data_IF_519968502398
#
_entry.id   IF_519968502398
#
_cell.length_a   1.000
_cell.length_b   1.000
_cell.length_c   1.000
_cell.angle_alpha   90.00
_cell.angle_beta   90.00
_cell.angle_gamma   90.00
#
_symmetry.space_group_name_H-M   'P 1'
#
loop_
_entity.id
_entity.type
_entity.pdbx_description
1 polymer ?
#
# COMPACT_ATOMS: atom_id res chain seq x y z
N UNK A 1 11.00 0.08 -3.19
CA UNK A 1 10.30 -1.34 -3.54
C UNK A 1 9.17 -0.98 -3.71
N UNK A 2 8.50 0.34 -2.68
CA UNK A 2 7.02 0.24 -2.89
C UNK A 2 6.52 1.12 -4.08
N UNK A 3 7.50 1.32 -4.80
CA UNK A 3 6.95 2.67 -5.78
C UNK A 3 6.71 1.45 -6.81
N UNK A 4 7.51 0.40 -6.83
CA UNK A 4 7.24 -0.47 -8.01
C UNK A 4 6.17 -1.67 -8.05
N UNK A 5 5.53 -1.44 -6.52
CA UNK A 5 4.39 -2.69 -6.71
C UNK A 5 3.34 -2.02 -4.80
N UNK A 6 2.38 -2.92 -4.56
CA UNK A 6 1.90 -3.17 -3.24
C UNK A 6 1.65 -4.85 -2.78
N UNK A 7 1.50 -5.14 -2.30
CA UNK A 7 1.22 -6.65 -1.80
C UNK A 7 -0.06 -6.61 -0.54
N UNK A 8 -0.72 -7.32 -1.04
CA UNK A 8 -1.69 -8.15 0.12
C UNK A 8 -1.75 -9.42 0.17
N UNK A 9 -2.34 -10.22 1.18
CA UNK A 9 -2.61 -11.79 1.83
C UNK A 9 -2.95 -12.27 0.07
N UNK A 10 -3.41 -11.80 -0.70
CA UNK A 10 -3.94 -12.29 -1.83
C UNK A 10 -3.10 -12.41 -3.09
N UNK A 11 -2.41 -11.28 -3.42
CA UNK A 11 -1.68 -10.94 -4.58
C UNK A 11 -0.82 -9.94 -4.25
N UNK A 12 0.02 -10.04 -5.23
CA UNK A 12 0.92 -8.76 -5.67
C UNK A 12 0.89 -8.04 -6.29
N UNK A 13 0.36 -6.64 -6.54
CA UNK A 13 0.65 -6.29 -8.00
C UNK A 13 1.97 -5.41 -7.93
N UNK A 14 2.63 -5.83 -9.35
CA UNK A 14 3.77 -5.29 -9.84
C UNK A 14 4.03 -4.75 -11.14
N UNK A 15 5.50 -3.75 -11.08
CA UNK A 15 5.67 -2.90 -12.28
C UNK A 15 6.28 -4.76 -13.43
N UNK A 16 5.59 -4.68 -14.69
CA UNK A 16 5.93 -5.29 -15.53
C UNK A 16 7.50 -5.11 -16.14
N UNK A 17 8.04 -4.11 -15.96
CA UNK A 17 9.89 -3.93 -15.65
C UNK A 17 10.74 -4.98 -15.15
N UNK A 18 10.04 -5.25 -14.05
CA UNK A 18 10.91 -6.14 -13.19
C UNK A 18 11.37 -7.12 -13.41
N UNK A 19 12.58 -7.52 -13.11
CA UNK A 19 12.97 -8.81 -13.94
C UNK A 19 12.44 -10.09 -13.49
N UNK A 20 12.49 -11.16 -14.47
CA UNK A 20 12.04 -12.32 -14.05
C UNK A 20 12.34 -12.90 -12.31
N UNK A 21 13.99 -12.21 -12.49
CA UNK A 21 15.03 -12.78 -11.23
C UNK A 21 14.09 -12.62 -9.87
N UNK A 22 13.48 -10.59 -9.80
CA UNK A 22 12.77 -10.09 -8.63
C UNK A 22 11.57 -10.52 -8.21
N UNK A 23 10.81 -11.14 -10.12
CA UNK A 23 9.35 -11.64 -9.20
C UNK A 23 9.82 -12.40 -8.50
N UNK A 24 10.93 -13.48 -9.09
CA UNK A 24 10.81 -14.65 -8.00
C UNK A 24 10.92 -14.78 -6.65
N UNK A 25 11.88 -13.46 -5.81
CA UNK A 25 11.89 -13.54 -5.02
C UNK A 25 11.25 -12.34 -3.98
N UNK A 26 10.21 -11.77 -5.08
CA UNK A 26 9.01 -11.42 -4.38
C UNK A 26 7.96 -12.33 -4.06
N UNK A 27 7.72 -12.81 -4.70
CA UNK A 27 7.08 -14.38 -4.45
C UNK A 27 7.27 -15.45 -3.56
N UNK A 28 8.17 -15.70 -3.42
CA UNK A 28 9.11 -16.20 -2.48
C UNK A 28 9.27 -15.48 -1.05
N UNK A 29 9.15 -13.86 -0.82
CA UNK A 29 9.31 -13.60 0.09
C UNK A 29 8.25 -13.04 0.76
N UNK A 30 6.86 -13.28 -0.11
CA UNK A 30 5.48 -12.44 0.29
C UNK A 30 4.79 -13.43 0.21
N UNK A 31 5.28 -15.10 -0.31
CA UNK A 31 4.18 -15.93 0.09
C UNK A 31 2.97 -16.17 -1.10
N UNK A 32 3.09 -15.02 -2.07
CA UNK A 32 1.80 -14.50 -2.64
C UNK A 32 2.20 -14.70 -4.88
N UNK A 33 1.31 -15.08 -5.66
CA UNK A 33 1.75 -14.77 -6.80
C UNK A 33 1.29 -13.69 -7.25
N UNK A 34 2.55 -13.02 -8.16
CA UNK A 34 2.52 -11.69 -9.04
C UNK A 34 1.85 -11.37 -9.83
N UNK A 35 0.87 -10.32 -10.06
CA UNK A 35 0.49 -9.67 -11.72
C UNK A 35 1.13 -8.64 -11.87
N UNK A 36 2.24 -8.82 -12.69
CA UNK A 36 2.83 -7.66 -13.46
C UNK A 36 1.74 -7.02 -14.71
N UNK A 37 2.06 -6.00 -14.25
CA UNK A 37 1.16 -4.93 -15.15
C UNK A 37 1.92 -3.17 -15.28
N UNK A 38 0.63 -2.36 -16.02
CA UNK A 38 1.07 -0.86 -15.46
C UNK A 38 -0.32 -0.67 -15.43
N UNK A 39 -0.22 0.67 -15.02
CA UNK A 39 -1.48 1.32 -14.36
C UNK A 39 -1.13 3.18 -15.03
N UNK A 40 -2.21 3.09 -16.20
CA UNK A 40 -2.34 4.54 -16.67
C UNK A 40 -0.59 4.62 -17.36
N UNK A 41 -0.47 3.38 -18.17
CA UNK A 41 0.95 3.50 -19.01
C UNK A 41 2.34 3.22 -18.32
N UNK A 42 2.09 3.77 -16.48
CA UNK A 42 3.61 3.60 -16.08
C UNK A 42 3.55 2.67 -15.27
N UNK A 43 5.42 2.30 -14.98
CA UNK A 43 5.90 1.22 -14.64
C UNK A 43 5.84 1.65 -12.85
N UNK A 44 5.59 2.55 -12.21
CA UNK A 44 5.40 2.57 -10.82
C UNK A 44 4.18 2.21 -10.10
N UNK A 45 3.80 1.06 -10.31
CA UNK A 45 2.33 0.60 -10.17
C UNK A 45 1.99 1.10 -8.29
N UNK A 46 2.92 0.59 -7.66
CA UNK A 46 2.29 1.03 -6.29
C UNK A 46 2.17 2.69 -5.87
N UNK A 47 2.63 3.51 -6.72
CA UNK A 47 2.31 5.12 -6.79
C UNK A 47 1.03 5.26 -7.38
N UNK A 48 0.66 4.55 -8.38
CA UNK A 48 -0.63 4.23 -9.19
C UNK A 48 -1.71 3.68 -9.02
N UNK A 49 -1.56 2.42 -8.54
CA UNK A 49 -3.00 1.52 -7.50
C UNK A 49 -2.40 1.69 -5.80
N UNK A 50 -3.54 1.19 -5.50
CA UNK A 50 -4.37 0.88 -4.00
C UNK A 50 -5.10 -0.24 -3.54
N UNK A 51 -4.68 -1.16 -2.63
CA UNK A 51 -6.02 -2.01 -2.45
C UNK A 51 -5.52 -2.91 -1.28
N UNK A 52 -6.35 -3.33 -1.13
CA UNK A 52 -6.09 -4.75 -0.43
C UNK A 52 -6.91 -6.13 -0.76
N UNK A 53 -6.80 -7.23 0.07
CA UNK A 53 -7.35 -8.40 -0.23
C UNK A 53 -8.49 -8.60 -1.17
N UNK A 54 -9.53 -7.14 -0.95
CA UNK A 54 -10.82 -7.48 -1.41
C UNK A 54 -10.90 -7.00 -3.06
N UNK A 55 -10.16 -6.29 -3.55
CA UNK A 55 -10.25 -4.60 -4.33
C UNK A 55 -8.95 -4.23 -4.20
N UNK A 56 -9.42 -3.77 -6.01
CA UNK A 56 -8.15 -2.56 -6.11
C UNK A 56 -8.07 -1.61 -6.87
N UNK A 57 -8.22 -0.52 -6.63
CA UNK A 57 -7.81 1.09 -7.04
C UNK A 57 -7.18 1.33 -7.63
N UNK A 58 -7.64 1.92 -9.31
CA UNK A 58 -7.18 2.24 -10.20
C UNK A 58 -7.44 4.24 -10.83
N UNK A 59 -6.56 4.94 -10.81
CA UNK A 59 -7.08 6.20 -11.67
C UNK A 59 -7.85 6.02 -12.87
N UNK A 60 -8.30 6.74 -13.32
CA UNK A 60 -9.66 7.37 -14.17
C UNK A 60 -9.28 7.06 -15.48
N UNK A 61 -7.40 7.59 -15.81
CA UNK A 61 -6.70 7.19 -16.65
C UNK A 61 -6.34 5.77 -17.02
N UNK A 62 -6.42 5.08 -16.15
CA UNK A 62 -6.29 3.50 -16.93
C UNK A 62 -7.07 3.01 -17.82
N UNK A 63 -5.97 2.41 -18.66
CA UNK A 63 -6.25 1.45 -19.72
C UNK A 63 -7.27 0.76 -19.65
N UNK A 64 -8.29 -0.22 -20.48
CA UNK A 64 -8.88 -1.37 -20.71
C UNK A 64 -8.47 -2.38 -20.04
N UNK A 65 -6.73 -2.17 -21.04
CA UNK A 65 -6.15 -3.41 -21.35
C UNK A 65 -5.86 -4.05 -19.82
N UNK A 66 -5.22 -2.87 -19.17
CA UNK A 66 -4.47 -2.58 -17.61
C UNK A 66 -5.52 -3.35 -16.41
N UNK A 67 -6.64 -2.32 -16.79
CA UNK A 67 -7.91 -3.07 -15.98
C UNK A 67 -8.40 -4.87 -16.38
N UNK A 68 -8.21 -5.01 -16.91
CA UNK A 68 -8.50 -6.36 -18.04
C UNK A 68 -7.34 -8.02 -17.25
N UNK A 69 -6.20 -7.18 -17.30
CA UNK A 69 -5.18 -7.90 -16.47
C UNK A 69 -5.08 -8.56 -15.20
N UNK A 70 -5.68 -7.28 -14.48
CA UNK A 70 -5.77 -7.15 -13.05
C UNK A 70 -7.41 -7.81 -12.52
N UNK A 71 -8.80 -7.65 -13.29
CA UNK A 71 -9.62 -8.33 -12.98
C UNK A 71 -9.20 -10.18 -13.84
N UNK A 72 -8.36 -10.61 -14.03
CA UNK A 72 -7.72 -11.97 -14.19
C UNK A 72 -7.83 -12.61 -12.88
N UNK A 73 -6.87 -12.04 -11.73
CA UNK A 73 -6.47 -12.48 -10.41
C UNK A 73 -7.63 -11.52 -9.14
N UNK A 74 -8.25 -10.44 -9.67
CA UNK A 74 -8.57 -9.46 -8.74
C UNK A 74 -10.24 -9.68 -9.16
N UNK A 75 -11.37 -9.82 -8.35
CA UNK A 75 -12.40 -9.63 -8.69
C UNK A 75 -12.84 -8.25 -8.77
N UNK A 76 -12.55 -7.55 -8.11
CA UNK A 76 -13.15 -5.84 -7.47
C UNK A 76 -12.07 -5.37 -8.23
N UNK A 77 -12.46 -4.36 -9.00
CA UNK A 77 -11.10 -3.48 -9.58
C UNK A 77 -12.48 -2.09 -9.78
N UNK A 78 -11.90 -1.26 -9.15
CA UNK A 78 -12.69 0.04 -9.38
C UNK A 78 -11.92 1.57 -9.72
N UNK A 79 -12.09 1.85 -11.26
CA UNK A 79 -12.15 3.29 -11.30
C UNK A 79 -11.87 4.16 -10.87
N UNK A 80 -11.37 4.62 -9.95
CA UNK A 80 -11.54 6.43 -8.89
C UNK A 80 -11.93 7.17 -9.95
N UNK A 81 -12.69 8.26 -10.38
CA UNK A 81 -12.78 9.13 -11.08
C UNK A 81 -12.25 10.16 -10.46
N UNK A 82 -11.24 10.68 -9.81
CA UNK A 82 -11.12 11.95 -9.50
C UNK A 82 -9.70 12.63 -10.39
N UNK A 83 -9.65 13.82 -10.40
CA UNK A 83 -8.01 14.28 -10.36
C UNK A 83 -6.90 13.90 -10.25
N UNK A 84 -7.33 13.13 -8.75
CA UNK A 84 -5.68 12.59 -8.08
C UNK A 84 -5.40 11.44 -8.75
N UNK A 85 -4.91 11.24 -9.24
CA UNK A 85 -4.18 9.88 -9.84
C UNK A 85 -2.71 9.29 -9.09
N UNK A 86 -2.44 9.75 -8.43
CA UNK A 86 -1.13 8.72 -7.54
C UNK A 86 -1.47 8.50 -6.37
N UNK A 87 -3.03 7.56 -6.32
CA UNK A 87 -3.91 6.94 -5.65
C UNK A 87 -2.83 6.00 -4.57
N UNK A 88 -2.25 5.21 -4.74
CA UNK A 88 -0.86 4.48 -3.82
C UNK A 88 -0.23 5.53 -2.97
N UNK A 89 0.11 6.65 -3.15
CA UNK A 89 0.39 7.77 -2.35
C UNK A 89 -0.58 8.30 -1.20
N UNK A 90 -2.03 7.86 -1.58
CA UNK A 90 -3.31 8.93 -1.01
C UNK A 90 -4.18 8.12 -0.40
N UNK A 91 -4.09 6.66 -0.64
CA UNK A 91 -4.53 5.82 0.03
C UNK A 91 -4.02 4.59 1.10
N UNK A 92 -4.02 4.02 1.94
CA UNK A 92 -3.42 3.16 3.03
C UNK A 92 -4.47 2.03 3.32
N UNK A 93 -4.73 0.56 3.03
CA UNK A 93 -5.86 -0.26 3.37
C UNK A 93 -4.74 -1.33 3.87
N UNK A 94 -5.66 -2.29 5.03
CA UNK A 94 -5.28 -3.96 4.74
C UNK A 94 -7.13 -4.29 4.88
N UNK A 95 -7.22 -5.32 5.16
CA UNK A 95 -8.42 -6.17 5.16
C UNK A 95 -9.77 -5.37 6.25
N UNK A 96 -9.23 -4.67 7.33
CA UNK A 96 -9.73 -4.22 8.82
C UNK A 96 -10.65 -2.91 8.57
N UNK A 97 -9.79 -2.12 7.48
CA UNK A 97 -9.55 -1.13 7.50
C UNK A 97 -9.04 -0.18 6.49
N UNK A 98 -9.18 1.34 6.24
CA UNK A 98 -8.44 2.00 4.93
C UNK A 98 -8.60 3.73 5.71
N UNK A 99 -7.80 3.96 5.70
CA UNK A 99 -7.19 5.58 5.42
C UNK A 99 -7.34 6.22 4.00
N UNK A 100 -7.98 7.30 3.55
CA UNK A 100 -7.93 7.88 2.43
C UNK A 100 -7.46 9.33 2.81
N UNK A 101 -6.73 10.06 1.70
CA UNK A 101 -6.43 11.43 2.24
C UNK A 101 -7.77 12.72 2.16
N UNK A 102 -7.38 13.25 2.59
CA UNK A 102 -8.23 14.42 3.13
C UNK A 102 -8.33 15.74 2.24
N UNK A 103 -7.40 15.17 0.55
CA UNK A 103 -7.93 15.89 -0.71
C UNK A 103 -9.34 15.35 -1.30
N UNK A 104 -9.89 13.74 -0.88
CA UNK A 104 -10.52 13.53 -2.12
C UNK A 104 -11.98 13.90 -1.19
N UNK A 105 -13.08 13.63 -2.58
CA UNK A 105 -14.42 13.98 -2.15
C UNK A 105 -14.84 12.71 -0.95
N UNK A 106 -16.20 12.91 -0.61
CA UNK A 106 -16.93 11.95 0.48
C UNK A 106 -17.28 11.15 -0.48
N UNK A 107 -18.07 11.37 -1.76
CA UNK A 107 -18.57 10.56 -2.95
C UNK A 107 -17.40 9.34 -3.59
N UNK A 108 -15.61 10.15 -3.44
CA UNK A 108 -14.59 9.40 -3.52
C UNK A 108 -14.51 8.71 -2.73
N UNK A 109 -14.17 8.36 -1.56
CA UNK A 109 -14.54 8.14 -0.25
C UNK A 109 -15.67 6.64 -0.30
N UNK A 110 -16.57 7.17 -0.43
CA UNK A 110 -17.55 5.62 -0.32
C UNK A 110 -17.23 4.94 -1.29
N UNK A 111 -16.66 5.14 -2.48
CA UNK A 111 -16.18 4.77 -3.69
C UNK A 111 -15.09 3.74 -3.19
N UNK A 112 -14.31 4.17 -2.45
CA UNK A 112 -13.41 3.66 -2.40
C UNK A 112 -13.81 2.13 -1.08
N UNK A 113 -14.53 2.70 -0.25
CA UNK A 113 -15.00 2.22 1.16
C UNK A 113 -15.69 0.58 0.31
N UNK A 114 -16.90 1.08 -0.79
CA UNK A 114 -17.69 -0.22 -1.61
C UNK A 114 -16.65 -1.13 -2.51
N UNK A 115 -15.53 -0.52 -2.97
CA UNK A 115 -14.09 -1.44 -3.47
C UNK A 115 -13.64 -2.19 -2.38
N UNK A 116 -12.99 -1.59 -1.70
CA UNK A 116 -12.05 -2.45 -0.27
C UNK A 116 -12.75 -3.13 0.58
N UNK A 117 -14.34 -2.97 0.42
CA UNK A 117 -15.13 -3.96 1.64
C UNK A 117 -14.75 -3.29 2.99
N UNK A 118 -13.97 -2.20 3.69
CA UNK A 118 -13.81 -2.16 4.84
C UNK A 118 -14.13 -0.60 4.92
N UNK A 119 -14.32 -0.18 6.52
CA UNK A 119 -14.66 0.97 6.96
C UNK A 119 -13.25 2.10 6.93
N UNK A 120 -13.54 2.80 5.88
CA UNK A 120 -12.54 4.29 5.30
C UNK A 120 -12.35 5.55 6.00
N UNK A 121 -11.42 6.02 6.75
CA UNK A 121 -11.44 7.19 7.50
C UNK A 121 -10.86 7.86 6.26
N UNK A 122 -11.51 9.01 6.26
CA UNK A 122 -10.98 10.13 5.47
C UNK A 122 -9.95 11.21 6.86
N UNK A 123 -8.54 11.02 6.34
CA UNK A 123 -7.76 11.96 7.22
C UNK A 123 -6.33 11.70 6.62
N UNK A 124 -5.13 13.21 7.42
CA UNK A 124 -4.06 12.68 6.99
C UNK A 124 -3.28 12.31 7.92
N UNK A 125 -2.25 11.80 7.58
CA UNK A 125 -0.93 11.00 9.06
C UNK A 125 0.38 12.23 8.87
N UNK A 126 0.51 12.88 9.77
CA UNK A 126 1.77 13.63 10.14
C UNK A 126 2.02 14.66 9.37
N UNK A 127 0.37 15.28 9.53
CA UNK A 127 0.44 16.63 8.97
C UNK A 127 0.63 16.77 7.17
N UNK A 128 0.56 15.37 6.54
CA UNK A 128 0.58 15.15 5.39
C UNK A 128 -1.15 14.37 4.58
N UNK A 129 -1.08 14.65 3.40
CA UNK A 129 -2.08 14.24 2.55
C UNK A 129 -1.70 12.93 1.87
N UNK A 130 -0.46 12.54 1.50
CA UNK A 130 0.44 11.38 1.55
C UNK A 130 0.09 10.36 2.36
N UNK A 131 -0.93 9.75 2.48
CA UNK A 131 -1.13 8.72 4.11
C UNK A 131 -0.31 7.57 3.50
N UNK A 132 -0.65 7.19 1.74
CA UNK A 132 0.03 5.81 1.42
C UNK A 132 1.68 6.00 1.43
N UNK A 133 1.95 7.10 1.44
CA UNK A 133 3.26 6.98 1.28
C UNK A 133 4.33 7.05 2.64
N UNK A 134 2.95 7.91 3.68
CA UNK A 134 3.65 7.77 5.01
C UNK A 134 3.66 6.62 5.75
N UNK A 135 2.20 4.99 5.42
CA UNK A 135 2.16 4.29 5.81
C UNK A 135 1.75 3.33 5.24
N UNK A 136 2.20 2.26 5.59
CA UNK A 136 2.30 1.01 4.76
C UNK A 136 1.14 -0.37 5.97
N UNK A 137 -0.04 -0.87 5.66
CA UNK A 137 -0.49 -1.46 6.71
C UNK A 137 -0.42 -2.72 5.99
N UNK A 138 -0.78 -4.05 6.68
CA UNK A 138 -0.97 -5.52 6.33
C UNK A 138 -2.08 -6.33 7.57
N UNK A 139 -2.46 -6.92 7.51
CA UNK A 139 -3.05 -7.84 8.59
C UNK A 139 -2.86 -8.30 9.88
N UNK A 140 -1.02 -7.74 9.90
CA UNK A 140 -0.51 -8.51 11.33
C UNK A 140 0.05 -7.44 11.73
N UNK A 141 0.24 -6.10 11.37
CA UNK A 141 1.04 -4.88 11.50
C UNK A 141 1.28 -3.87 10.56
N UNK A 142 1.13 -2.29 11.20
CA UNK A 142 1.53 -1.34 10.27
C UNK A 142 2.79 -0.48 10.79
N UNK A 143 3.51 -0.04 9.36
CA UNK A 143 4.90 0.84 9.83
C UNK A 143 4.06 2.08 9.35
N UNK A 144 4.26 3.32 10.12
CA UNK A 144 4.42 4.36 9.78
C UNK A 144 5.39 5.50 9.97
N UNK A 145 5.13 6.48 9.44
CA UNK A 145 6.72 7.53 9.41
C UNK A 145 6.78 8.19 11.04
N UNK A 146 8.22 8.19 11.05
CA UNK A 146 8.46 8.45 12.31
C UNK A 146 7.81 9.84 12.84
N UNK A 147 7.25 10.72 12.23
CA UNK A 147 6.91 12.14 12.63
C UNK A 147 5.68 11.85 13.34
N UNK A 148 4.93 10.64 12.48
CA UNK A 148 3.28 10.60 13.84
C UNK A 148 3.51 10.85 14.63
N UNK A 149 2.49 11.50 15.65
CA UNK A 149 2.14 11.07 16.85
C UNK A 149 1.64 10.24 17.51
N UNK A 150 1.72 10.04 19.10
CA UNK A 150 1.29 8.79 20.27
C UNK A 150 -0.34 9.35 20.30
N UNK A 151 -1.03 10.09 19.66
CA UNK A 151 -2.34 10.03 19.53
C UNK A 151 -2.75 9.51 18.10
N UNK A 152 -1.98 9.74 16.91
CA UNK A 152 -2.29 9.16 15.55
C UNK A 152 -2.07 7.96 15.68
N UNK A 153 -0.97 7.51 16.33
CA UNK A 153 -0.72 5.93 16.67
C UNK A 153 -1.57 4.93 16.80
N UNK A 154 -2.48 5.48 18.35
CA UNK A 154 -3.68 4.95 18.62
C UNK A 154 -4.61 4.67 17.48
N UNK A 155 -5.35 6.11 17.16
CA UNK A 155 -6.42 6.00 15.85
C UNK A 155 -5.73 5.24 14.77
N UNK A 156 -4.34 4.77 14.43
CA UNK A 156 -4.17 4.22 13.40
C UNK A 156 -4.31 2.51 13.28
N UNK A 157 -4.37 2.25 15.18
CA UNK A 157 -4.31 0.98 16.06
C UNK A 157 -5.75 0.81 15.93
N UNK A 158 -6.41 1.63 15.87
CA UNK A 158 -8.34 1.79 16.37
C UNK A 158 -8.53 1.15 14.32
N UNK A 159 -8.16 1.64 13.31
CA UNK A 159 -8.56 2.02 12.22
C UNK A 159 -8.51 0.66 11.53
N UNK A 160 -7.25 -0.05 11.73
CA UNK A 160 -6.06 -1.07 10.82
C UNK A 160 -6.85 -2.13 11.69
N UNK A 161 -7.13 -2.46 12.85
CA UNK A 161 -7.08 -3.39 14.10
C UNK A 161 -5.98 -4.34 14.57
N UNK A 162 -4.79 -4.08 14.33
CA UNK A 162 -3.54 -4.42 14.68
C UNK A 162 -3.12 -3.14 15.20
N UNK A 163 -1.49 -3.52 15.88
CA UNK A 163 -0.51 -3.37 16.11
C UNK A 163 0.25 -2.64 15.54
N UNK A 164 1.17 -1.64 15.66
CA UNK A 164 1.77 -0.73 14.75
C UNK A 164 3.28 -0.54 15.54
N UNK A 165 4.11 0.18 14.76
CA UNK A 165 5.48 0.61 14.56
C UNK A 165 5.55 2.35 14.11
N UNK A 166 6.22 2.86 14.64
CA UNK A 166 6.82 4.25 13.46
C UNK A 166 8.75 3.59 13.40
N UNK A 167 8.95 3.73 11.82
CA UNK A 167 10.01 3.06 11.42
C UNK A 167 10.57 4.19 10.01
N UNK A 168 11.90 4.46 9.92
CA UNK A 168 12.10 4.94 8.53
C UNK A 168 12.84 3.67 7.83
N UNK A 169 13.05 3.78 6.48
CA UNK A 169 13.58 2.89 5.59
C UNK A 169 15.29 3.81 4.78
N UNK A 170 15.44 2.97 4.06
CA UNK A 170 16.26 3.40 3.03
C UNK A 170 17.22 4.78 3.45
N UNK A 171 18.15 4.49 4.86
CA UNK A 171 18.96 5.20 5.03
C UNK A 171 18.35 6.71 5.69
N UNK A 172 16.69 6.26 6.52
CA UNK A 172 16.36 7.51 7.12
C UNK A 172 14.96 7.78 6.08
N UNK A 173 14.75 7.15 5.72
CA UNK A 173 13.26 7.48 4.52
C UNK A 173 12.57 7.72 5.24
N UNK A 174 11.69 8.53 5.59
CA UNK A 174 10.37 9.03 6.42
C UNK A 174 9.13 8.07 5.29
N UNK A 175 9.26 8.56 4.16
CA UNK A 175 8.19 7.63 3.02
C UNK A 175 8.16 6.10 2.89
N UNK A 176 8.22 5.53 4.38
CA UNK A 176 7.95 4.38 4.14
C UNK A 176 7.10 3.20 3.26
N UNK A 177 5.93 3.80 2.88
CA UNK A 177 5.13 2.95 2.08
C UNK A 177 5.92 2.90 0.49
N UNK A 178 6.98 3.99 0.15
CA UNK A 178 7.36 3.98 -0.91
C UNK A 178 8.55 3.06 -0.97
N UNK A 179 9.02 2.79 0.41
CA UNK A 179 10.05 2.54 0.30
C UNK A 179 10.50 0.47 0.62
N UNK A 180 8.69 0.42 0.69
CA UNK A 180 8.71 -1.13 1.42
C UNK A 180 7.40 -1.94 0.40
N UNK A 181 7.70 -3.77 0.30
CA UNK A 181 6.12 -3.88 0.09
C UNK A 181 5.81 -4.94 1.11
N UNK A 182 4.62 -5.05 2.07
CA UNK A 182 4.82 -6.25 2.37
C UNK A 182 3.26 -6.65 2.42
N UNK A 183 3.11 -7.98 2.83
CA UNK A 183 1.54 -8.22 3.83
C UNK A 183 1.84 -9.14 4.90
N UNK A 184 1.12 -10.11 5.49
CA UNK A 184 1.09 -10.94 6.52
C UNK A 184 2.23 -11.93 6.68
N UNK A 185 2.72 -12.30 5.75
CA UNK A 185 3.72 -13.68 5.15
C UNK A 185 5.13 -12.82 5.18
N UNK A 186 5.38 -11.87 4.56
CA UNK A 186 6.93 -11.27 4.78
C UNK A 186 6.84 -9.13 4.25
N UNK A 187 7.72 -9.34 3.75
CA UNK A 187 8.43 -7.94 3.65
C UNK A 187 9.86 -8.31 2.47
N UNK A 188 9.40 -6.90 1.20
CA UNK A 188 10.61 -6.67 0.39
C UNK A 188 11.05 -4.94 0.95
N UNK A 189 12.04 -4.67 0.89
CA UNK A 189 12.43 -3.06 1.43
C UNK A 189 13.78 -2.84 0.55
N UNK A 190 13.28 -1.93 0.37
CA UNK A 190 15.01 -1.36 -0.24
C UNK A 190 16.04 -2.23 0.53
N UNK A 191 17.16 -2.04 -0.38
CA UNK A 191 18.76 -2.49 0.13
C UNK A 191 19.46 -1.13 0.57
N UNK A 192 18.98 -0.20 0.84
CA UNK A 192 19.77 0.72 1.54
C UNK A 192 19.06 1.48 2.94
N UNK A 193 18.35 0.19 3.48
CA UNK A 193 17.20 -0.03 4.89
C UNK A 193 18.76 -0.43 5.94
N UNK A 194 19.11 -0.04 6.57
CA UNK A 194 20.08 -0.19 7.67
C UNK A 194 19.62 -1.36 8.58
N UNK A 195 20.19 -2.21 9.33
CA UNK A 195 19.57 -3.40 10.39
C UNK A 195 18.96 -2.86 11.51
N UNK A 196 19.03 -1.60 11.75
CA UNK A 196 18.24 -0.83 13.11
C UNK A 196 17.03 -0.75 12.27
N UNK A 197 17.11 0.09 11.20
CA UNK A 197 15.72 0.34 10.63
C UNK A 197 14.67 -0.73 9.86
N UNK A 198 15.56 -2.18 9.77
CA UNK A 198 14.69 -3.27 9.30
C UNK A 198 14.11 -3.35 10.93
N UNK A 199 14.83 -3.79 12.07
CA UNK A 199 14.76 -4.71 13.41
C UNK A 199 13.27 -3.42 13.58
N UNK A 200 12.94 -2.19 13.42
CA UNK A 200 11.94 -1.74 13.51
C UNK A 200 10.64 -1.38 12.67
N UNK A 201 11.10 -1.89 11.16
CA UNK A 201 10.49 -2.28 10.38
C UNK A 201 9.67 -3.86 11.12
N UNK A 202 10.33 -4.77 11.00
CA UNK A 202 9.91 -6.31 11.45
C UNK A 202 9.30 -6.32 12.82
N UNK A 203 9.96 -5.52 13.69
CA UNK A 203 8.69 -5.07 15.15
C UNK A 203 7.45 -4.57 14.96
N UNK A 204 7.04 -3.48 14.00
CA UNK A 204 6.25 -2.62 13.56
C UNK A 204 5.02 -3.78 12.71
N UNK A 205 5.55 -4.46 12.13
CA UNK A 205 4.42 -5.23 11.09
C UNK A 205 4.45 -6.57 11.74
N UNK A 206 4.64 -6.86 13.03
CA UNK A 206 4.85 -8.12 13.95
C UNK A 206 5.40 -9.41 13.49
N UNK A 207 6.18 -9.20 12.81
CA UNK A 207 7.37 -10.04 12.37
C UNK A 207 8.25 -10.70 13.24
N UNK A 208 8.89 -10.02 14.22
CA UNK A 208 9.82 -10.37 15.52
C UNK A 208 8.71 -10.20 16.74
#
# INVERSE_FOLDING_TARGET
MGLFGFSTDEYCLVSDRLSKNNINKIEESLGVGTIPTRIFSFSLVGIMGAGNSKGVLMPYLSEESEIKVIKKSVENVQVVPDKFTALGNLVVANDKGAIISDVFSEKTRELVEDCLGVKTVQRDIAGSSEVGALCLATNKGFVVTPDSSDKEMKELEKIFGVKGGRASANFGSKVVGCCMMANSNGLVIGDETTPIELDYVNEALGFL
#
